data_IF_583434783949
#
_entry.id   IF_583434783949
#
_cell.length_a   1.000
_cell.length_b   1.000
_cell.length_c   1.000
_cell.angle_alpha   90.00
_cell.angle_beta   90.00
_cell.angle_gamma   90.00
#
_symmetry.space_group_name_H-M   'P 1'
#
loop_
_entity.id
_entity.type
_entity.pdbx_description
1 polymer ?
#
# COMPACT_ATOMS: atom_id res chain seq x y z
N UNK A 1 4.43 -11.53 -27.55
CA UNK A 1 3.86 -11.07 -26.44
C UNK A 1 4.97 -11.79 -25.39
N UNK A 2 5.42 -12.37 -25.13
CA UNK A 2 6.29 -12.92 -24.15
C UNK A 2 6.81 -11.93 -23.60
N UNK A 3 7.38 -11.06 -24.19
CA UNK A 3 8.18 -9.82 -24.13
C UNK A 3 7.94 -8.21 -23.80
N UNK A 4 6.82 -8.25 -24.09
CA UNK A 4 6.22 -6.89 -23.82
C UNK A 4 5.29 -7.09 -22.15
N UNK A 5 4.96 -8.54 -21.65
CA UNK A 5 4.27 -8.66 -20.68
C UNK A 5 5.42 -9.23 -19.63
N UNK A 6 7.04 -8.75 -19.89
CA UNK A 6 7.85 -8.98 -18.84
C UNK A 6 8.37 -7.48 -17.68
N UNK A 7 7.49 -6.43 -18.60
CA UNK A 7 8.12 -4.86 -18.27
C UNK A 7 7.34 -4.90 -17.43
N UNK A 8 5.73 -5.24 -17.48
CA UNK A 8 5.19 -4.75 -15.74
C UNK A 8 5.39 -5.42 -14.96
N UNK A 9 5.30 -6.92 -15.27
CA UNK A 9 5.76 -7.94 -14.08
C UNK A 9 7.23 -7.87 -13.19
N UNK A 10 8.20 -7.11 -14.21
CA UNK A 10 9.40 -6.60 -13.56
C UNK A 10 8.78 -5.13 -12.54
N UNK A 11 8.73 -4.48 -13.26
CA UNK A 11 7.63 -3.17 -12.52
C UNK A 11 7.48 -3.63 -11.13
N UNK A 12 6.33 -4.57 -10.95
CA UNK A 12 5.66 -4.74 -10.06
C UNK A 12 6.21 -5.55 -8.54
N UNK A 13 7.24 -6.19 -9.81
CA UNK A 13 8.28 -7.39 -8.60
C UNK A 13 9.60 -6.20 -7.89
N UNK A 14 9.61 -4.86 -8.62
CA UNK A 14 11.08 -4.04 -8.01
C UNK A 14 10.08 -3.27 -7.30
N UNK A 15 8.62 -2.80 -7.46
CA UNK A 15 7.71 -1.76 -6.04
C UNK A 15 7.96 -2.66 -4.91
N UNK A 16 6.97 -4.21 -5.21
CA UNK A 16 6.72 -5.21 -4.23
C UNK A 16 8.46 -5.68 -3.46
N UNK A 17 9.66 -5.34 -3.77
CA UNK A 17 10.79 -5.18 -3.27
C UNK A 17 11.21 -4.15 -2.77
N UNK A 18 10.74 -3.11 -3.05
CA UNK A 18 11.23 -2.20 -1.95
C UNK A 18 10.61 -1.91 -0.50
N UNK A 19 9.32 -2.79 -0.13
CA UNK A 19 9.01 -3.38 0.62
C UNK A 19 10.18 -4.10 1.37
N UNK A 20 11.35 -4.90 0.68
CA UNK A 20 12.33 -5.24 1.87
C UNK A 20 13.20 -4.60 1.76
N UNK A 21 13.40 -3.07 1.07
CA UNK A 21 13.92 -2.35 1.61
C UNK A 21 13.80 -1.45 3.18
N UNK A 22 12.18 -1.07 2.97
CA UNK A 22 12.13 -0.61 4.26
C UNK A 22 12.26 -1.71 5.57
N UNK A 23 12.02 -3.16 5.34
CA UNK A 23 12.31 -3.73 6.62
C UNK A 23 13.41 -4.25 7.16
N UNK A 24 14.43 -3.98 6.04
CA UNK A 24 16.24 -3.73 6.69
C UNK A 24 16.31 -2.72 6.91
N UNK A 25 16.26 -1.51 6.70
CA UNK A 25 15.98 -0.64 7.16
C UNK A 25 15.36 -0.36 8.82
N UNK A 26 14.46 -0.98 8.77
CA UNK A 26 13.87 -1.08 10.32
C UNK A 26 14.80 -2.19 11.25
N UNK A 27 15.41 -2.75 10.57
CA UNK A 27 16.29 -3.61 11.47
C UNK A 27 18.19 -3.49 11.65
N UNK A 28 18.36 -2.38 11.06
CA UNK A 28 19.64 -1.95 11.04
C UNK A 28 19.58 -0.69 12.29
N UNK A 29 20.61 -0.78 12.94
CA UNK A 29 20.67 -0.49 13.74
C UNK A 29 20.11 -0.43 15.41
N UNK A 30 20.17 0.32 16.15
CA UNK A 30 18.72 0.41 17.20
C UNK A 30 17.59 0.46 17.15
N UNK A 31 16.33 -0.20 17.84
CA UNK A 31 15.04 -0.32 17.01
C UNK A 31 14.65 1.28 17.06
N UNK A 32 13.70 0.61 16.01
CA UNK A 32 13.34 2.57 15.46
C UNK A 32 11.89 2.89 16.83
N UNK A 33 12.22 4.16 17.33
CA UNK A 33 11.53 4.95 18.11
C UNK A 33 9.86 4.98 17.54
N UNK A 34 9.25 4.81 18.71
CA UNK A 34 7.69 4.90 18.52
C UNK A 34 7.02 6.10 17.30
N UNK A 35 7.93 7.82 17.76
CA UNK A 35 7.76 9.01 16.95
C UNK A 35 8.28 8.21 15.36
N UNK A 36 9.37 7.69 15.35
CA UNK A 36 9.79 7.42 13.82
C UNK A 36 8.97 6.67 13.05
N UNK A 37 7.94 5.32 13.86
CA UNK A 37 6.84 4.69 13.46
C UNK A 37 5.97 5.18 12.86
N UNK A 38 5.26 6.10 13.71
CA UNK A 38 4.07 6.69 13.83
C UNK A 38 4.56 7.90 12.27
N UNK A 39 5.23 8.54 12.71
CA UNK A 39 5.68 9.38 11.41
C UNK A 39 6.04 8.32 10.08
N UNK A 40 6.42 7.43 9.88
CA UNK A 40 6.40 6.98 8.52
C UNK A 40 5.31 5.77 8.43
N UNK A 41 4.13 5.50 9.31
CA UNK A 41 2.58 5.04 9.07
C UNK A 41 2.21 6.25 8.20
N UNK A 42 2.04 7.55 9.35
CA UNK A 42 1.48 8.68 8.42
C UNK A 42 1.90 9.08 7.28
N UNK A 43 3.30 9.16 6.85
CA UNK A 43 3.96 9.47 5.53
C UNK A 43 3.41 7.89 4.10
N UNK A 44 3.17 7.25 4.26
CA UNK A 44 2.76 6.32 3.76
C UNK A 44 1.10 6.62 3.29
N UNK A 45 0.68 6.81 4.52
CA UNK A 45 -0.64 6.66 3.88
C UNK A 45 -1.08 8.33 3.59
N UNK A 46 -0.31 9.46 3.33
CA UNK A 46 -0.02 10.26 2.67
C UNK A 46 -0.13 10.40 1.37
N UNK A 47 1.03 9.44 1.15
CA UNK A 47 1.51 8.79 -0.31
C UNK A 47 0.37 8.07 -1.09
N UNK A 48 0.16 7.13 -0.48
CA UNK A 48 -1.35 6.33 -0.95
C UNK A 48 -2.71 6.88 -1.02
N UNK A 49 -2.64 7.98 0.00
CA UNK A 49 -4.41 9.05 -0.51
C UNK A 49 -3.90 9.62 -1.82
N UNK A 50 -2.83 10.55 -1.80
CA UNK A 50 -2.62 11.27 -2.86
C UNK A 50 -2.62 10.71 -4.48
N UNK A 51 -1.80 9.76 -4.09
CA UNK A 51 -1.70 8.72 -5.69
C UNK A 51 -3.08 8.24 -6.06
N UNK A 52 -4.03 7.58 -4.59
CA UNK A 52 -5.27 7.49 -5.05
C UNK A 52 -6.54 8.08 -5.36
N UNK A 53 -6.25 9.66 -5.10
CA UNK A 53 -7.16 10.67 -5.55
C UNK A 53 -6.91 11.53 -6.38
N UNK A 54 -5.75 11.66 -7.01
CA UNK A 54 -4.88 12.44 -7.89
C UNK A 54 -4.56 11.44 -8.39
N UNK A 55 -4.09 10.36 -9.14
CA UNK A 55 -3.54 9.83 -10.23
C UNK A 55 -4.15 8.78 -10.55
N UNK A 56 -4.44 7.43 -9.77
CA UNK A 56 -5.26 5.87 -10.34
C UNK A 56 -6.58 6.60 -9.83
N UNK A 57 -7.56 7.29 -9.77
CA UNK A 57 -8.92 7.51 -9.74
C UNK A 57 -8.99 8.63 -10.89
N UNK A 58 -8.92 9.60 -11.33
CA UNK A 58 -8.69 10.34 -12.63
C UNK A 58 -8.24 9.73 -13.97
N UNK A 59 -7.23 8.68 -13.64
CA UNK A 59 -6.81 7.97 -15.08
C UNK A 59 -7.95 6.61 -15.41
N UNK A 60 -8.20 5.72 -14.09
CA UNK A 60 -9.52 5.05 -14.08
C UNK A 60 -10.74 5.86 -14.51
N UNK A 61 -10.76 7.36 -14.25
CA UNK A 61 -12.59 8.13 -14.92
C UNK A 61 -12.20 8.53 -16.17
N UNK A 62 -11.14 8.91 -16.84
CA UNK A 62 -10.73 9.19 -18.15
C UNK A 62 -10.30 7.83 -19.18
N UNK A 63 -10.22 6.54 -19.02
CA UNK A 63 -10.14 5.73 -19.28
C UNK A 63 -10.97 5.53 -20.87
N UNK A 64 -11.01 5.21 -22.43
CA UNK A 64 -11.58 4.81 -23.09
C UNK A 64 -13.00 3.88 -22.68
N UNK A 65 -14.14 4.59 -22.53
CA UNK A 65 -15.51 3.60 -22.40
C UNK A 65 -15.80 3.56 -21.23
N UNK A 66 -14.91 4.74 -20.13
CA UNK A 66 -15.14 4.16 -18.62
C UNK A 66 -16.33 5.30 -18.41
N UNK A 67 -17.38 4.81 -17.62
CA UNK A 67 -18.23 5.99 -17.78
C UNK A 67 -18.28 6.50 -16.15
N UNK A 68 -18.51 7.64 -15.93
CA UNK A 68 -18.05 7.92 -14.31
C UNK A 68 -19.48 7.75 -13.22
N UNK A 69 -19.93 7.15 -13.50
CA UNK A 69 -20.86 6.05 -12.37
C UNK A 69 -20.33 5.04 -12.59
N UNK A 70 -19.86 4.11 -13.58
CA UNK A 70 -19.28 2.87 -13.29
C UNK A 70 -17.96 3.12 -12.43
N UNK A 71 -17.18 4.39 -12.72
CA UNK A 71 -15.91 4.82 -12.39
C UNK A 71 -15.85 4.65 -10.87
N UNK A 72 -16.66 6.10 -10.41
CA UNK A 72 -16.82 6.01 -8.98
C UNK A 72 -17.77 5.00 -7.99
N UNK A 73 -18.60 4.00 -8.98
CA UNK A 73 -19.24 3.07 -8.40
C UNK A 73 -18.21 2.00 -8.29
N UNK A 74 -17.35 1.45 -8.88
CA UNK A 74 -16.20 0.43 -8.73
C UNK A 74 -14.98 1.28 -7.39
N UNK A 75 -15.06 2.69 -7.16
CA UNK A 75 -14.19 2.98 -6.41
C UNK A 75 -14.86 2.69 -4.97
N UNK A 76 -16.50 3.32 -4.89
CA UNK A 76 -17.11 3.13 -3.51
C UNK A 76 -17.27 1.60 -3.22
N UNK A 77 -17.53 0.56 -4.07
CA UNK A 77 -17.10 -0.87 -4.39
C UNK A 77 -16.20 -1.12 -3.72
N UNK A 78 -14.88 -0.82 -3.96
CA UNK A 78 -13.14 -1.15 -3.19
C UNK A 78 -13.05 -0.44 -2.28
N UNK A 79 -13.96 0.86 -2.08
CA UNK A 79 -13.79 1.30 -0.38
C UNK A 79 -14.60 0.44 0.73
N UNK A 80 -16.25 0.25 0.13
CA UNK A 80 -17.17 -0.57 1.13
C UNK A 80 -16.36 -2.32 1.27
N UNK A 81 -16.14 -2.67 -0.01
CA UNK A 81 -15.12 -3.64 0.24
C UNK A 81 -14.08 -4.19 0.73
N UNK A 82 -13.50 -3.17 1.31
CA UNK A 82 -12.30 -3.36 2.24
C UNK A 82 -13.07 -3.35 3.67
N UNK A 83 -14.05 -2.49 4.35
CA UNK A 83 -14.84 -2.51 5.35
C UNK A 83 -15.32 -3.78 5.41
N UNK A 84 -15.72 -4.50 4.49
CA UNK A 84 -16.47 -5.86 4.57
C UNK A 84 -15.48 -6.66 4.72
N UNK A 85 -14.02 -6.83 4.09
CA UNK A 85 -13.35 -8.05 4.22
C UNK A 85 -12.33 -7.85 5.32
N UNK A 86 -12.28 -6.56 6.02
CA UNK A 86 -11.75 -6.06 7.34
C UNK A 86 -12.77 -7.21 8.44
N UNK A 87 -13.85 -6.58 8.62
CA UNK A 87 -15.06 -7.28 9.63
C UNK A 87 -15.03 -8.77 9.03
N UNK A 88 -14.51 -9.32 8.06
CA UNK A 88 -14.55 -10.94 7.84
C UNK A 88 -13.24 -11.48 8.52
N UNK A 89 -12.31 -10.43 8.72
CA UNK A 89 -10.98 -11.00 9.22
C UNK A 89 -10.72 -10.60 10.83
N UNK A 90 -10.07 -11.53 12.13
CA UNK A 90 -10.05 -11.50 12.81
C UNK A 90 -8.88 -10.59 13.64
N UNK A 91 -9.09 -9.51 12.78
CA UNK A 91 -8.60 -7.77 13.06
C UNK A 91 -9.02 -7.45 14.78
N UNK A 92 -8.24 -6.81 15.33
CA UNK A 92 -8.61 -6.32 17.04
C UNK A 92 -8.00 -4.87 16.28
N UNK A 93 -9.20 -4.13 15.87
CA UNK A 93 -9.11 -2.93 15.87
C UNK A 93 -8.75 -1.82 17.08
N UNK A 94 -7.62 -0.97 16.19
CA UNK A 94 -6.98 0.03 17.79
C UNK A 94 -7.57 0.23 18.38
N UNK A 95 -8.57 0.44 18.36
CA UNK A 95 -10.01 0.89 19.55
C UNK A 95 -10.59 -0.08 20.26
N UNK A 96 -10.32 -1.64 20.28
CA UNK A 96 -10.89 -2.35 20.67
C UNK A 96 -9.23 -3.10 21.72
N UNK A 97 -8.32 -2.62 20.78
CA UNK A 97 -7.02 -2.66 22.22
C UNK A 97 -6.96 -1.27 22.96
N UNK A 98 -7.80 -0.13 22.96
CA UNK A 98 -7.88 0.62 24.11
C UNK A 98 -8.89 0.20 25.37
N UNK A 99 -9.93 -0.51 24.89
CA UNK A 99 -10.77 -1.09 25.64
C UNK A 99 -10.07 -2.49 26.79
N UNK A 100 -9.68 -2.72 25.92
CA UNK A 100 -8.34 -4.13 26.99
C UNK A 100 -7.46 -3.55 27.72
N UNK A 101 -7.58 -2.21 28.12
CA UNK A 101 -6.23 -1.83 28.77
C UNK A 101 -5.68 -2.31 29.95
N UNK A 102 -6.06 -3.16 30.89
CA UNK A 102 -5.65 -4.26 31.38
C UNK A 102 -4.87 -5.44 31.35
N UNK A 103 -5.06 -5.63 30.39
CA UNK A 103 -4.21 -6.96 29.63
C UNK A 103 -2.49 -6.80 29.36
N UNK A 104 -1.59 -7.35 29.60
CA UNK A 104 -0.24 -7.06 28.74
C UNK A 104 -0.40 -7.37 27.70
N UNK A 105 0.00 -6.03 26.43
CA UNK A 105 -0.45 -6.37 25.34
C UNK A 105 0.47 -7.17 24.33
N UNK A 106 -0.45 -7.79 23.76
CA UNK A 106 0.29 -9.02 23.05
C UNK A 106 0.96 -8.51 21.77
N UNK A 107 2.22 -7.84 22.14
CA UNK A 107 2.91 -7.23 20.81
C UNK A 107 3.18 -8.54 19.71
N UNK A 108 3.16 -8.89 20.26
CA UNK A 108 3.70 -10.23 19.00
C UNK A 108 2.21 -10.57 18.22
N UNK A 109 1.05 -10.58 18.60
CA UNK A 109 -0.10 -10.82 18.42
C UNK A 109 -0.39 -9.64 16.95
N UNK A 110 -0.73 -8.20 18.04
CA UNK A 110 -0.72 -7.04 17.03
C UNK A 110 0.41 -6.75 15.75
N UNK A 111 1.55 -6.87 15.48
CA UNK A 111 2.59 -7.03 14.92
C UNK A 111 2.70 -8.47 13.70
N UNK A 112 1.74 -9.68 14.14
CA UNK A 112 1.20 -10.21 13.16
C UNK A 112 -0.11 -9.82 12.22
N UNK A 113 -0.88 -9.11 13.36
CA UNK A 113 -2.49 -8.83 12.88
C UNK A 113 -1.87 -7.39 11.63
N UNK A 114 -0.86 -6.34 12.33
CA UNK A 114 -0.73 -5.50 11.07
C UNK A 114 -0.31 -5.95 10.18
N UNK A 115 0.49 -7.09 9.92
CA UNK A 115 1.58 -7.56 8.46
C UNK A 115 0.24 -8.30 7.48
N UNK A 116 -0.46 -9.03 8.42
CA UNK A 116 -1.86 -9.55 8.16
C UNK A 116 -2.05 -8.13 7.16
N UNK A 117 -2.62 -7.18 7.80
CA UNK A 117 -3.43 -6.11 7.05
C UNK A 117 -2.46 -5.67 5.88
N UNK A 118 -1.38 -5.11 6.38
CA UNK A 118 -0.54 -4.64 4.87
C UNK A 118 -0.69 -5.94 3.95
N UNK A 119 -0.16 -6.58 4.21
CA UNK A 119 -0.16 -8.26 3.16
C UNK A 119 -1.41 -8.06 2.19
N UNK A 120 -2.58 -7.76 2.98
CA UNK A 120 -3.72 -8.23 2.11
C UNK A 120 -3.92 -6.49 1.50
N UNK A 121 -3.62 -5.45 1.30
CA UNK A 121 -3.87 -4.56 0.41
C UNK A 121 -2.49 -4.06 -0.98
N UNK A 122 -1.22 -4.72 -0.02
CA UNK A 122 -0.39 -4.96 -1.09
C UNK A 122 -0.70 -5.82 -2.45
N UNK A 123 -1.73 -6.75 -1.81
CA UNK A 123 -2.22 -7.78 -2.94
C UNK A 123 -2.90 -6.83 -4.28
N UNK A 124 -3.65 -6.55 -4.06
CA UNK A 124 -4.57 -4.92 -4.85
C UNK A 124 -4.06 -4.85 -5.38
N UNK A 125 -2.92 -4.01 -4.83
CA UNK A 125 -1.60 -3.07 -5.76
C UNK A 125 -0.59 -3.60 -6.31
N UNK A 126 0.03 -5.12 -6.40
CA UNK A 126 0.44 -5.74 -6.97
C UNK A 126 -0.04 -5.93 -8.65
N UNK A 127 -1.51 -6.05 -8.28
CA UNK A 127 -2.52 -6.07 -9.67
C UNK A 127 -2.91 -4.80 -9.93
N UNK A 128 -2.60 -3.64 -9.64
CA UNK A 128 -2.98 -2.56 -10.12
C UNK A 128 -1.73 -2.46 -11.01
N UNK A 129 -0.36 -1.73 -10.05
CA UNK A 129 0.62 -1.59 -10.98
C UNK A 129 0.80 -3.11 -12.12
N UNK A 130 0.39 -4.20 -11.91
CA UNK A 130 0.73 -5.15 -13.46
C UNK A 130 -0.53 -4.73 -14.18
N UNK A 131 -1.15 -4.43 -13.99
CA UNK A 131 -2.34 -3.76 -15.12
C UNK A 131 -2.51 -2.26 -16.02
N UNK A 132 -1.52 -1.73 -14.98
CA UNK A 132 -1.58 -0.53 -15.49
C UNK A 132 -0.46 -0.37 -16.37
N UNK A 133 0.90 -1.06 -15.95
CA UNK A 133 1.97 -0.76 -16.92
C UNK A 133 1.70 -1.68 -17.78
N UNK A 134 0.68 -2.77 -17.97
CA UNK A 134 0.21 -3.56 -19.64
C UNK A 134 -0.72 -2.25 -20.22
N UNK A 135 -1.17 -1.96 -19.94
CA UNK A 135 -2.09 -1.03 -20.41
C UNK A 135 -1.39 0.64 -21.08
N UNK A 136 -0.46 0.96 -20.26
CA UNK A 136 0.15 2.24 -20.37
C UNK A 136 1.84 2.06 -19.35
N UNK A 137 2.80 1.94 -20.45
CA UNK A 137 3.83 2.00 -19.56
C UNK A 137 4.42 2.84 -18.93
N UNK A 138 4.34 4.47 -19.54
CA UNK A 138 4.57 5.67 -19.17
C UNK A 138 3.58 5.53 -17.40
N UNK A 139 2.52 5.78 -17.54
CA UNK A 139 1.59 5.65 -16.50
C UNK A 139 2.36 4.44 -15.27
N UNK A 140 2.54 3.45 -15.81
CA UNK A 140 2.88 2.34 -14.70
C UNK A 140 4.31 2.29 -14.37
N UNK A 141 4.57 3.36 -15.05
CA UNK A 141 6.49 3.37 -14.47
C UNK A 141 5.70 4.48 -13.05
N UNK A 142 5.57 5.62 -13.26
CA UNK A 142 4.89 6.80 -12.39
C UNK A 142 4.21 5.59 -11.36
N UNK A 143 3.22 4.89 -11.78
CA UNK A 143 2.55 4.03 -10.25
C UNK A 143 3.28 3.35 -9.57
N UNK A 144 4.09 2.93 -10.18
CA UNK A 144 5.54 1.15 -9.89
C UNK A 144 6.50 2.46 -8.97
N UNK A 145 6.85 3.03 -9.32
CA UNK A 145 8.13 4.53 -8.74
C UNK A 145 6.96 4.53 -7.39
N UNK A 146 5.73 5.44 -7.65
CA UNK A 146 5.04 6.01 -6.22
C UNK A 146 5.30 4.73 -5.28
N UNK A 147 4.60 3.66 -6.19
CA UNK A 147 4.33 2.58 -4.92
C UNK A 147 5.38 2.00 -4.57
N UNK A 148 6.88 1.59 -4.78
CA UNK A 148 8.04 1.26 -4.38
C UNK A 148 8.22 2.75 -3.13
N UNK A 149 8.24 4.00 -3.44
CA UNK A 149 8.34 4.80 -2.28
C UNK A 149 7.67 5.09 -0.79
N UNK A 150 6.69 4.43 -1.03
CA UNK A 150 5.43 3.86 0.12
C UNK A 150 6.14 2.71 0.74
N UNK A 151 5.97 1.54 -0.34
CA UNK A 151 6.53 0.31 0.34
C UNK A 151 7.81 0.63 1.10
N UNK A 152 8.76 1.12 1.33
CA UNK A 152 9.42 1.51 2.33
C UNK A 152 9.05 1.85 3.01
N UNK A 153 8.77 2.97 3.79
CA UNK A 153 7.82 2.94 4.66
C UNK A 153 6.81 1.93 5.73
N UNK A 154 6.46 1.27 4.54
CA UNK A 154 5.29 -0.28 5.13
C UNK A 154 6.31 -1.11 5.47
N UNK A 155 7.41 -1.41 4.76
CA UNK A 155 8.39 -2.22 5.46
C UNK A 155 8.89 -1.91 6.76
N UNK A 156 8.95 -0.86 6.93
CA UNK A 156 9.49 -0.12 8.43
C UNK A 156 8.30 -0.41 9.21
N UNK A 157 7.31 -0.07 8.71
CA UNK A 157 6.10 -0.45 9.42
C UNK A 157 5.63 -1.67 10.15
N UNK A 158 5.67 -2.92 9.20
CA UNK A 158 5.65 -4.12 9.51
C UNK A 158 7.07 -4.87 10.75
N UNK A 159 8.43 -4.48 9.91
CA UNK A 159 9.73 -4.85 10.34
C UNK A 159 9.58 -4.29 11.80
N UNK A 160 9.67 -3.33 12.10
CA UNK A 160 9.80 -2.25 13.10
C UNK A 160 8.85 -2.91 14.48
N UNK A 161 7.53 -3.06 14.92
CA UNK A 161 7.07 -3.25 15.52
C UNK A 161 7.15 -5.01 15.93
N UNK A 162 7.37 -6.31 14.61
CA UNK A 162 7.73 -7.08 14.96
C UNK A 162 9.40 -7.34 15.71
N UNK A 163 10.07 -6.53 15.33
CA UNK A 163 11.29 -6.48 16.00
C UNK A 163 11.24 -6.11 17.18
N UNK A 164 10.37 -5.30 17.70
CA UNK A 164 10.29 -4.55 18.99
C UNK A 164 9.49 -6.11 19.61
N UNK A 165 8.59 -6.76 19.37
CA UNK A 165 7.86 -7.63 19.75
C UNK A 165 8.41 -8.86 20.41
N UNK A 166 9.49 -9.26 18.76
CA UNK A 166 10.66 -10.17 19.22
C UNK A 166 12.10 -10.86 19.54
N UNK A 167 12.47 -9.03 19.56
CA UNK A 167 14.05 -9.62 19.79
C UNK A 167 14.60 -9.95 18.70
N UNK A 168 13.80 -10.34 17.48
CA UNK A 168 14.65 -11.12 16.13
C UNK A 168 14.59 -10.09 15.13
N UNK A 169 15.59 -9.74 14.45
CA UNK A 169 15.73 -8.81 13.22
C UNK A 169 15.17 -9.85 12.01
N UNK A 170 15.57 -11.55 12.30
CA UNK A 170 15.04 -12.51 10.92
C UNK A 170 13.96 -12.56 11.14
N UNK A 171 13.13 -12.55 12.65
CA UNK A 171 11.56 -13.02 12.38
C UNK A 171 10.85 -11.54 11.32
N UNK A 172 11.62 -10.52 11.96
CA UNK A 172 10.91 -8.78 11.41
C UNK A 172 11.11 -8.78 10.07
N UNK A 173 12.16 -8.64 9.27
CA UNK A 173 12.44 -9.50 8.16
C UNK A 173 11.92 -10.33 7.19
N UNK A 174 11.27 -11.72 7.96
CA UNK A 174 10.70 -12.54 7.26
C UNK A 174 9.01 -12.11 6.89
N UNK A 175 8.65 -11.37 8.25
CA UNK A 175 7.18 -10.77 7.71
C UNK A 175 7.04 -10.02 7.61
N UNK A 176 8.09 -9.05 6.62
CA UNK A 176 7.42 -7.34 5.98
C UNK A 176 8.45 -8.52 4.67
N UNK A 177 8.97 -9.44 4.06
CA UNK A 177 8.99 -10.02 3.42
C UNK A 177 7.60 -10.75 2.75
N UNK A 178 7.12 -11.51 3.49
CA UNK A 178 5.60 -11.73 3.71
C UNK A 178 4.86 -10.86 2.67
N UNK A 179 4.84 -9.90 3.22
CA UNK A 179 3.59 -8.43 3.19
C UNK A 179 4.20 -7.98 1.72
N UNK A 180 5.63 -7.63 1.33
CA UNK A 180 6.44 -7.38 -0.13
C UNK A 180 5.81 -8.70 -0.80
N UNK A 181 5.91 -10.24 -0.90
CA UNK A 181 5.23 -10.88 -1.48
C UNK A 181 4.10 -11.39 -1.90
N UNK A 182 3.03 -10.47 -1.49
CA UNK A 182 1.52 -10.23 -1.75
C UNK A 182 1.35 -9.55 -2.24
N UNK A 183 2.18 -8.52 -3.19
CA UNK A 183 2.37 -7.38 -4.08
C UNK A 183 2.84 -8.12 -4.97
N UNK A 184 4.10 -9.12 -5.05
CA UNK A 184 4.34 -9.62 -6.53
C UNK A 184 3.31 -10.69 -6.26
N UNK A 185 2.11 -11.60 -5.66
CA UNK A 185 1.58 -12.47 -6.06
C UNK A 185 0.25 -12.18 -6.69
N UNK A 186 0.10 -10.56 -6.10
CA UNK A 186 -0.65 -9.67 -7.03
C UNK A 186 -0.56 -9.52 -8.17
N UNK A 187 0.52 -8.54 -8.86
CA UNK A 187 1.61 -9.08 -10.08
C UNK A 187 1.63 -10.34 -10.67
N UNK A 188 1.37 -11.52 -10.69
CA UNK A 188 1.79 -12.51 -10.88
C UNK A 188 0.02 -13.26 -11.11
N UNK A 189 -0.54 -13.07 -10.09
CA UNK A 189 -1.81 -13.30 -10.60
C UNK A 189 -2.65 -12.67 -11.47
N UNK A 190 -2.28 -11.48 -11.41
CA UNK A 190 -2.90 -10.55 -12.80
C UNK A 190 -2.40 -11.17 -14.13
N UNK A 191 -1.03 -11.07 -13.86
CA UNK A 191 -0.46 -11.90 -15.64
C UNK A 191 -1.14 -13.17 -15.95
N UNK A 192 -0.83 -14.01 -15.11
CA UNK A 192 -1.96 -15.50 -15.72
C UNK A 192 -2.95 -15.29 -15.61
N UNK A 193 -3.71 -14.72 -14.59
CA UNK A 193 -5.48 -14.50 -15.00
C UNK A 193 -5.91 -13.68 -15.75
N UNK A 194 -5.28 -12.39 -15.53
CA UNK A 194 -6.29 -11.20 -16.54
C UNK A 194 -5.44 -10.96 -17.86
N UNK A 195 -4.25 -11.15 -17.97
CA UNK A 195 -3.36 -11.54 -19.36
C UNK A 195 -4.34 -10.40 -20.46
N UNK A 196 -3.75 -10.51 -21.66
CA UNK A 196 -3.85 -9.70 -22.91
C UNK A 196 -5.39 -9.53 -23.36
N UNK A 197 -6.57 -10.03 -22.33
CA UNK A 197 -7.56 -10.24 -22.62
C UNK A 197 -8.42 -9.38 -21.92
N UNK A 198 -7.82 -8.26 -20.78
CA UNK A 198 -8.60 -7.06 -20.35
C UNK A 198 -9.05 -6.13 -21.03
N UNK A 199 -9.90 -5.33 -21.64
CA UNK A 199 -10.66 -4.55 -21.88
C UNK A 199 -9.75 -3.16 -21.16
N UNK A 200 -9.88 -2.17 -21.57
CA UNK A 200 -9.25 -0.90 -20.84
C UNK A 200 -10.39 -0.29 -19.57
N UNK A 201 -11.89 -0.87 -19.78
CA UNK A 201 -12.77 -0.30 -19.11
C UNK A 201 -12.23 -1.25 -17.86
N UNK A 202 -12.09 -2.64 -18.00
CA UNK A 202 -11.74 -3.44 -16.71
C UNK A 202 -10.95 -2.97 -16.13
N UNK A 203 -9.43 -2.98 -16.76
CA UNK A 203 -8.16 -2.15 -15.87
C UNK A 203 -8.98 -1.12 -15.57
N UNK A 204 -9.50 -0.04 -15.65
CA UNK A 204 -9.85 1.53 -15.04
C UNK A 204 -10.71 0.47 -13.89
N UNK A 205 -11.57 -0.35 -14.09
CA UNK A 205 -12.40 -0.40 -13.24
C UNK A 205 -11.57 -1.02 -11.96
N UNK A 206 -10.80 -2.07 -12.56
CA UNK A 206 -9.59 -2.40 -11.33
C UNK A 206 -9.36 -1.10 -10.30
N UNK A 207 -8.28 -0.51 -11.35
CA UNK A 207 -7.65 0.98 -10.73
C UNK A 207 -8.80 1.72 -9.90
N UNK A 208 -9.97 1.76 -10.21
CA UNK A 208 -11.00 2.68 -9.32
C UNK A 208 -11.23 2.51 -8.09
N UNK A 209 -11.67 0.54 -8.51
CA UNK A 209 -11.85 0.02 -6.80
C UNK A 209 -10.52 -0.50 -5.98
N UNK A 210 -9.40 -0.39 -6.74
CA UNK A 210 -7.50 -0.28 -5.60
C UNK A 210 -7.36 1.09 -5.27
N UNK A 211 -8.15 1.74 -5.98
CA UNK A 211 -7.75 3.49 -5.24
C UNK A 211 -8.75 3.61 -4.21
N UNK A 212 -10.09 2.96 -4.36
CA UNK A 212 -11.15 2.86 -2.85
C UNK A 212 -10.27 2.13 -1.68
N UNK A 213 -9.82 1.12 -1.99
CA UNK A 213 -9.42 0.28 -0.99
C UNK A 213 -7.59 0.96 -0.19
N UNK A 214 -7.53 1.41 -0.72
CA UNK A 214 -6.26 1.88 -0.36
C UNK A 214 -6.56 3.48 0.19
N UNK A 215 -7.55 4.24 -0.41
CA UNK A 215 -8.23 5.55 0.89
C UNK A 215 -8.72 4.38 2.27
N UNK A 216 -9.25 3.26 1.88
CA UNK A 216 -10.01 2.88 2.79
C UNK A 216 -8.68 2.97 4.11
N UNK A 217 -7.87 2.11 3.51
CA UNK A 217 -6.52 1.67 4.53
C UNK A 217 -6.03 2.59 5.16
N UNK A 218 -5.91 3.65 4.32
CA UNK A 218 -5.32 5.00 4.70
C UNK A 218 -5.49 5.43 6.43
N UNK A 219 -7.06 5.58 6.07
CA UNK A 219 -8.07 6.28 6.93
C UNK A 219 -8.39 5.62 8.27
N UNK A 220 -8.66 4.37 8.15
CA UNK A 220 -9.05 3.57 8.99
C UNK A 220 -8.26 2.41 9.39
N UNK A 221 -7.02 1.95 9.15
CA UNK A 221 -6.23 1.11 9.65
C UNK A 221 -4.57 2.21 9.91
N UNK A 222 -3.96 3.05 8.86
CA UNK A 222 -2.32 3.51 8.84
C UNK A 222 -2.94 5.23 9.86
N UNK A 223 -3.79 5.39 10.34
CA UNK A 223 -3.83 6.96 10.67
C UNK A 223 -4.04 6.69 12.13
N UNK A 224 -4.87 5.52 12.43
CA UNK A 224 -5.02 5.40 14.16
C UNK A 224 -4.19 4.67 14.76
N UNK A 225 -3.51 3.98 13.68
CA UNK A 225 -2.21 2.89 14.15
C UNK A 225 -1.09 3.82 14.35
N UNK A 226 -0.93 4.93 13.40
CA UNK A 226 0.24 5.71 14.40
C UNK A 226 -0.32 6.68 14.98
N UNK A 227 -1.54 7.11 15.47
CA UNK A 227 -2.07 7.58 16.76
C UNK A 227 -1.75 6.46 18.16
N UNK A 228 -2.32 5.40 17.90
CA UNK A 228 -1.97 4.18 18.55
C UNK A 228 -0.14 4.19 19.66
N UNK A 229 0.38 4.36 18.33
CA UNK A 229 2.05 3.94 18.72
C UNK A 229 2.73 5.14 19.17
N UNK A 230 2.18 6.62 18.87
CA UNK A 230 3.04 7.65 19.63
C UNK A 230 1.62 8.53 19.44
N UNK A 231 0.70 8.61 20.85
CA UNK A 231 -0.31 9.36 20.99
C UNK A 231 0.02 10.91 21.22
N UNK A 232 1.52 11.27 21.65
CA UNK A 232 2.00 12.43 21.38
C UNK A 232 2.60 12.88 19.90
N UNK A 233 2.97 12.17 19.39
CA UNK A 233 3.24 12.56 17.93
C UNK A 233 1.85 12.82 17.36
N UNK A 234 2.04 14.19 16.41
CA UNK A 234 0.91 14.34 14.93
C UNK A 234 1.18 13.03 13.94
N UNK A 235 0.79 12.81 13.35
CA UNK A 235 1.15 11.72 12.23
C UNK A 235 0.65 12.34 10.86
N UNK A 236 -0.50 13.53 11.38
CA UNK A 236 -0.59 14.26 10.23
C UNK A 236 0.19 14.72 9.86
N UNK A 237 1.86 15.21 10.38
CA UNK A 237 3.16 15.60 9.78
C UNK A 237 3.62 14.58 9.03
N UNK A 238 3.42 13.49 9.20
CA UNK A 238 4.00 12.29 8.38
C UNK A 238 2.93 12.49 7.32
N UNK A 239 1.63 12.60 7.42
CA UNK A 239 0.40 12.16 6.22
C UNK A 239 1.14 13.91 5.19
N UNK A 240 1.12 15.36 5.91
CA UNK A 240 1.19 15.83 4.64
C UNK A 240 2.74 15.94 4.04
N UNK A 241 3.76 15.56 4.80
CA UNK A 241 5.05 14.73 3.96
C UNK A 241 4.98 13.99 3.42
N UNK A 242 4.16 12.96 3.02
CA UNK A 242 4.05 11.79 2.35
C UNK A 242 3.81 12.55 0.88
N UNK A 243 2.01 13.04 1.63
CA UNK A 243 1.51 14.07 0.22
C UNK A 243 2.31 14.67 -0.44
N UNK A 244 3.45 15.76 0.00
CA UNK A 244 4.25 16.68 -0.76
C UNK A 244 5.03 16.34 -1.08
N UNK A 245 5.83 15.02 -0.80
CA UNK A 245 6.81 14.23 -1.63
C UNK A 245 6.07 13.75 -2.83
N UNK A 246 5.16 13.08 -2.56
CA UNK A 246 4.50 12.05 -3.74
C UNK A 246 4.02 13.57 -5.00
N UNK A 247 3.04 14.63 -4.68
CA UNK A 247 3.23 15.64 -5.28
C UNK A 247 4.25 16.03 -6.23
N UNK A 248 5.45 15.95 -5.81
CA UNK A 248 6.84 16.52 -6.48
C UNK A 248 7.03 15.78 -6.92
N UNK A 249 7.02 14.40 -6.88
CA UNK A 249 7.07 12.96 -7.73
C UNK A 249 6.44 12.98 -8.89
N UNK A 250 5.08 13.30 -8.87
CA UNK A 250 4.45 13.51 -9.53
C UNK A 250 4.36 14.65 -10.96
N UNK A 251 5.05 15.71 -10.52
CA UNK A 251 5.06 16.44 -11.60
C UNK A 251 6.29 16.33 -11.72
N UNK A 252 7.23 15.69 -10.82
CA UNK A 252 8.67 15.68 -11.96
C UNK A 252 8.58 14.44 -13.09
N UNK A 253 7.72 13.65 -12.27
CA UNK A 253 7.14 12.68 -13.80
C UNK A 253 6.70 13.44 -14.83
N UNK A 254 5.85 13.70 -14.77
CA UNK A 254 4.90 14.57 -16.05
C UNK A 254 5.54 15.83 -16.66
N UNK A 255 6.84 16.37 -15.90
CA UNK A 255 7.55 17.29 -16.51
C UNK A 255 8.72 16.90 -17.23
N UNK A 256 8.92 14.91 -17.20
CA UNK A 256 10.02 14.79 -17.69
C UNK A 256 9.49 13.89 -18.57
N UNK A 257 8.37 13.93 -19.31
CA UNK A 257 7.13 13.12 -20.43
C UNK A 257 7.01 11.90 -20.00
N UNK A 258 7.46 11.90 -18.43
CA UNK A 258 7.20 9.97 -18.42
C UNK A 258 5.75 10.24 -17.23
N UNK A 259 4.93 10.69 -17.99
CA UNK A 259 3.31 11.08 -16.98
C UNK A 259 2.44 11.60 -17.69
#
# INVERSE_FOLDING_TARGET
MESVMSVPLLLTILAGAATFVGAFLGVIGQKPSNRMLAFALGFAAGIMLLISLMEMLPAALNAPGMSPLLGYGMFLLGLLGYFALDRLLPHQHPQDLMAESQKPRNLRRTAILLTLGISLHNFPEGIATFVTASSDLELGLGIALAVAIHNIPEGLAVAGPMYAATGSKSRAVFWACISGLAEILGGVLAFWVLGPALSPVVIAAIMAAVAGIMVALSVDELMPLARDIDPHSNPSYGVLCGMTVMGFSLTLLQSSGIG
#
